data_IF_291947109583
#
_entry.id   IF_291947109583
#
_cell.length_a   1.000
_cell.length_b   1.000
_cell.length_c   1.000
_cell.angle_alpha   90.00
_cell.angle_beta   90.00
_cell.angle_gamma   90.00
#
_symmetry.space_group_name_H-M   'P 1'
#
loop_
_entity.id
_entity.type
_entity.pdbx_description
1 polymer ?
#
# COMPACT_ATOMS: atom_id res chain seq x y z
N UNK A 1 -22.97 15.73 -8.41
CA UNK A 1 -21.98 14.81 -6.74
C UNK A 1 -21.62 13.87 -7.40
N UNK A 2 -20.68 13.29 -7.82
CA UNK A 2 -20.17 11.92 -7.69
C UNK A 2 -20.39 11.01 -6.21
N UNK A 3 -21.25 10.21 -6.10
CA UNK A 3 -21.35 9.63 -4.67
C UNK A 3 -19.99 8.48 -5.24
N UNK A 4 -18.88 8.65 -4.36
CA UNK A 4 -18.08 7.68 -4.61
C UNK A 4 -18.51 6.41 -3.52
N UNK A 5 -18.63 5.15 -4.23
CA UNK A 5 -19.57 3.70 -3.89
C UNK A 5 -18.33 3.36 -2.65
N UNK A 6 -17.75 3.63 -1.95
CA UNK A 6 -16.56 3.23 -0.75
C UNK A 6 -16.34 4.79 0.35
N UNK A 7 -16.06 3.95 1.85
CA UNK A 7 -15.30 5.08 2.55
C UNK A 7 -14.22 5.10 2.67
N UNK A 8 -13.10 5.83 2.75
CA UNK A 8 -11.31 5.31 3.87
C UNK A 8 -11.24 6.02 4.69
N UNK A 9 -10.85 5.10 5.85
CA UNK A 9 -10.80 5.27 6.81
C UNK A 9 -8.56 4.83 7.04
N UNK A 10 -7.96 5.71 7.21
CA UNK A 10 -7.07 5.81 7.54
C UNK A 10 -6.54 5.54 9.58
N UNK A 11 -5.52 4.51 9.43
CA UNK A 11 -5.35 4.28 10.89
C UNK A 11 -3.80 4.41 11.27
N UNK A 12 -3.12 5.30 12.36
CA UNK A 12 -1.78 5.85 12.49
C UNK A 12 -1.39 4.73 13.49
N UNK A 13 -0.22 4.31 13.45
CA UNK A 13 0.25 3.26 14.37
C UNK A 13 1.34 2.45 14.09
N UNK A 14 1.58 1.27 14.65
CA UNK A 14 2.76 0.67 14.36
C UNK A 14 4.07 0.80 15.10
N UNK A 15 5.25 0.42 13.85
CA UNK A 15 6.39 0.12 14.71
C UNK A 15 7.23 2.28 13.69
N UNK A 16 6.96 2.30 12.79
CA UNK A 16 6.95 3.65 12.33
C UNK A 16 6.00 4.66 11.57
N UNK A 17 5.61 5.24 12.23
CA UNK A 17 3.97 5.57 11.50
C UNK A 17 3.39 5.17 10.42
N UNK A 18 3.30 3.71 10.52
CA UNK A 18 2.43 3.16 9.59
C UNK A 18 1.32 2.96 9.58
N UNK A 19 0.51 3.48 8.48
CA UNK A 19 -0.84 3.25 8.12
C UNK A 19 -1.15 2.19 7.81
N UNK A 20 -2.62 1.49 8.53
CA UNK A 20 -3.94 0.45 7.53
C UNK A 20 -4.80 1.44 7.30
N UNK A 21 -5.61 1.18 6.38
CA UNK A 21 -6.91 1.63 5.84
C UNK A 21 -7.87 0.82 5.74
N UNK A 22 -8.85 0.88 6.48
CA UNK A 22 -10.26 0.07 6.80
C UNK A 22 -11.13 0.52 5.31
N UNK A 23 -11.43 0.04 4.46
CA UNK A 23 -12.60 0.38 3.42
C UNK A 23 -13.81 -0.19 3.56
N UNK A 24 -14.69 0.27 3.51
CA UNK A 24 -16.01 0.23 3.04
C UNK A 24 -16.84 0.13 2.12
N UNK A 25 -17.52 -0.73 1.41
CA UNK A 25 -18.15 -0.81 0.08
C UNK A 25 -19.44 -0.13 1.03
N UNK A 26 -20.15 0.67 0.17
CA UNK A 26 -20.98 1.70 1.14
C UNK A 26 -22.54 1.09 0.25
N UNK A 27 -22.28 0.46 -0.66
CA UNK A 27 -23.83 -0.33 -1.05
C UNK A 27 -23.77 -1.97 -0.02
N UNK A 28 -22.79 -2.46 -0.07
CA UNK A 28 -23.00 -3.84 0.66
C UNK A 28 -22.45 -3.84 2.00
N UNK A 29 -22.00 -2.79 2.89
CA UNK A 29 -21.30 -2.74 3.73
C UNK A 29 -19.98 -3.76 4.37
N UNK A 30 -19.65 -4.29 2.67
CA UNK A 30 -18.36 -5.06 2.89
C UNK A 30 -17.45 -4.68 3.66
N UNK A 31 -16.20 -4.83 4.28
CA UNK A 31 -15.19 -3.94 4.51
C UNK A 31 -13.70 -5.01 3.99
N UNK A 32 -12.50 -4.26 4.18
CA UNK A 32 -11.35 -5.09 3.70
C UNK A 32 -10.46 -4.02 4.48
N UNK A 33 -9.50 -4.40 4.64
CA UNK A 33 -8.21 -4.05 5.26
C UNK A 33 -7.03 -3.90 4.66
N UNK A 34 -5.94 -2.77 4.25
CA UNK A 34 -5.01 -2.37 3.60
C UNK A 34 -3.80 -2.78 4.77
N UNK A 35 -3.08 -3.77 4.78
CA UNK A 35 -1.85 -4.24 5.93
C UNK A 35 -2.38 -4.55 7.35
N UNK A 36 -1.86 -5.83 7.92
CA UNK A 36 -2.68 -5.25 9.66
C UNK A 36 -1.24 -5.00 10.09
N UNK A 37 -0.94 -3.34 10.19
CA UNK A 37 0.21 -2.70 10.47
C UNK A 37 -0.01 -1.77 11.78
N UNK A 38 -1.24 -2.16 12.07
CA UNK A 38 -1.62 -1.55 13.78
C UNK A 38 -2.68 -2.42 14.43
N UNK A 39 -2.56 -2.65 15.36
CA UNK A 39 -3.29 -3.66 16.46
C UNK A 39 -4.67 -3.36 15.99
N UNK A 40 -5.82 -5.23 16.52
CA UNK A 40 -6.89 -4.73 15.78
C UNK A 40 -7.49 -3.65 17.02
N UNK A 41 -7.31 -3.24 18.19
CA UNK A 41 -8.06 -2.92 18.87
C UNK A 41 -8.34 -1.30 18.73
N UNK A 42 -7.19 -1.02 17.66
CA UNK A 42 -7.00 0.64 17.66
C UNK A 42 -8.52 0.76 15.83
N UNK A 43 -8.69 -0.57 15.56
CA UNK A 43 -9.43 -0.60 14.31
C UNK A 43 -11.15 -1.46 14.66
N UNK A 44 -10.62 -1.71 15.65
CA UNK A 44 -12.31 -2.87 15.60
C UNK A 44 -13.72 -2.48 16.14
N UNK A 45 -14.11 -1.18 16.45
CA UNK A 45 -14.51 -0.30 16.94
C UNK A 45 -15.48 0.22 15.65
N UNK A 46 -14.68 0.25 14.29
CA UNK A 46 -14.87 0.80 13.00
C UNK A 46 -15.49 -0.68 12.42
N UNK A 47 -15.24 -1.48 12.46
CA UNK A 47 -15.63 -2.80 12.33
C UNK A 47 -16.83 -3.08 12.04
N UNK A 48 -17.53 -3.31 11.07
CA UNK A 48 -19.14 -3.74 11.31
C UNK A 48 -19.68 -4.96 11.44
N UNK A 49 -20.81 -4.93 11.72
CA UNK A 49 -21.15 -6.87 12.61
C UNK A 49 -20.93 -7.85 11.34
N UNK A 50 -20.69 -7.24 10.26
CA UNK A 50 -20.20 -8.22 8.81
C UNK A 50 -18.79 -8.64 9.33
N UNK A 51 -17.97 -8.38 9.60
CA UNK A 51 -16.65 -8.46 10.12
C UNK A 51 -15.94 -7.58 8.66
N UNK A 52 -14.57 -8.01 8.54
CA UNK A 52 -13.59 -8.23 7.91
C UNK A 52 -14.16 -9.47 6.79
N UNK A 53 -13.56 -9.26 5.62
CA UNK A 53 -13.77 -10.47 4.77
C UNK A 53 -12.16 -10.57 3.65
N UNK A 54 -11.94 -9.76 3.52
CA UNK A 54 -10.55 -9.11 2.77
C UNK A 54 -9.32 -8.48 3.47
N UNK A 55 -8.10 -9.18 3.79
CA UNK A 55 -6.98 -8.18 4.43
C UNK A 55 -5.70 -8.19 2.86
N UNK A 56 -5.50 -7.13 2.41
CA UNK A 56 -4.53 -6.88 1.37
C UNK A 56 -3.60 -6.49 1.96
N UNK A 57 -2.48 -7.63 1.47
CA UNK A 57 -0.58 -7.11 1.97
C UNK A 57 -0.05 -6.46 0.84
N UNK A 58 0.61 -4.98 1.04
CA UNK A 58 1.34 -4.36 0.03
C UNK A 58 2.69 -5.13 -0.23
N UNK A 59 3.31 -5.71 1.05
CA UNK A 59 4.02 -6.40 0.88
C UNK A 59 4.33 -6.85 2.44
N UNK A 60 5.41 -8.24 1.99
CA UNK A 60 6.14 -8.95 3.31
C UNK A 60 7.08 -8.34 4.31
N UNK A 61 7.56 -7.31 4.44
CA UNK A 61 7.78 -6.39 5.61
C UNK A 61 7.32 -6.42 6.90
N UNK A 62 8.22 -6.96 8.15
CA UNK A 62 7.40 -7.37 9.52
C UNK A 62 6.39 -6.59 10.07
N UNK A 63 6.44 -5.61 9.63
CA UNK A 63 5.93 -3.85 10.13
C UNK A 63 4.13 -3.75 9.25
N UNK A 64 4.30 -4.51 7.85
CA UNK A 64 3.14 -4.05 7.32
C UNK A 64 2.33 -5.52 7.87
N UNK A 65 2.74 -6.81 8.56
CA UNK A 65 2.06 -7.58 9.07
C UNK A 65 1.84 -7.85 10.40
N UNK A 66 2.15 -6.79 11.17
CA UNK A 66 2.76 -7.07 12.48
C UNK A 66 1.70 -7.67 13.50
N UNK A 67 0.53 -7.34 12.97
CA UNK A 67 -0.73 -7.84 13.87
C UNK A 67 -1.75 -8.53 13.23
N UNK A 68 -0.83 -9.35 12.23
CA UNK A 68 -2.17 -10.05 11.27
C UNK A 68 -2.48 -11.40 12.37
N UNK A 69 -1.86 -11.87 13.16
CA UNK A 69 -2.37 -13.04 13.82
C UNK A 69 -3.66 -12.27 14.80
N UNK A 70 -3.72 -11.09 15.19
CA UNK A 70 -4.92 -10.65 15.64
C UNK A 70 -6.26 -10.47 15.15
N UNK A 71 -5.38 -10.16 13.63
CA UNK A 71 -7.17 -10.20 12.52
C UNK A 71 -7.11 -11.48 12.08
N UNK A 72 -6.42 -12.47 12.27
CA UNK A 72 -6.94 -13.86 11.53
C UNK A 72 -7.48 -14.65 12.43
N UNK A 73 -7.10 -14.45 13.95
CA UNK A 73 -7.95 -15.28 15.00
C UNK A 73 -9.60 -14.10 15.32
N UNK A 74 -9.32 -12.99 15.56
CA UNK A 74 -10.35 -12.56 15.45
C UNK A 74 -11.51 -12.33 14.42
N UNK A 75 -11.03 -13.04 12.93
CA UNK A 75 -12.11 -12.87 11.62
C UNK A 75 -10.97 -14.35 11.22
N UNK A 76 -11.94 -15.37 11.80
CA UNK A 76 -11.52 -17.13 11.11
C UNK A 76 -11.45 -17.32 9.51
N UNK A 77 -12.77 -16.60 8.93
CA UNK A 77 -13.12 -16.51 7.54
C UNK A 77 -12.64 -15.19 6.64
N UNK A 78 -11.54 -14.70 6.93
CA UNK A 78 -11.02 -13.21 6.50
C UNK A 78 -9.93 -14.27 5.17
N UNK A 79 -9.90 -14.08 4.26
CA UNK A 79 -8.64 -13.96 3.02
C UNK A 79 -8.10 -12.91 2.97
N UNK A 80 -6.74 -13.71 3.15
CA UNK A 80 -5.72 -12.63 3.04
C UNK A 80 -4.95 -12.44 1.49
N UNK A 81 -4.44 -11.29 0.81
CA UNK A 81 -4.50 -11.38 -0.24
C UNK A 81 -2.86 -10.65 -0.50
N UNK A 82 -2.02 -11.89 -1.13
CA UNK A 82 -0.74 -12.04 -1.01
C UNK A 82 0.17 -11.62 -2.31
N UNK A 83 0.86 -10.99 -2.95
CA UNK A 83 2.19 -11.44 -4.00
C UNK A 83 2.47 -12.73 -4.25
N UNK A 84 2.15 -13.79 -5.35
CA UNK A 84 2.18 -15.02 -5.42
C UNK A 84 3.20 -15.62 -5.03
N UNK A 85 4.27 -14.57 -5.12
CA UNK A 85 6.14 -15.05 -5.22
C UNK A 85 6.13 -14.43 -3.88
N UNK A 86 5.81 -14.13 -2.69
CA UNK A 86 5.75 -14.15 -1.42
C UNK A 86 6.60 -14.81 -0.80
N UNK A 87 8.12 -14.32 -0.17
CA UNK A 87 8.95 -15.82 0.21
C UNK A 87 8.15 -16.33 1.93
N UNK A 88 7.43 -15.24 2.18
CA UNK A 88 7.15 -15.39 3.99
C UNK A 88 5.52 -16.13 3.83
N UNK A 89 5.98 -17.09 4.50
CA UNK A 89 4.63 -17.62 4.96
C UNK A 89 4.08 -16.46 6.12
N UNK A 90 3.07 -16.71 5.89
CA UNK A 90 1.53 -16.18 6.64
C UNK A 90 0.63 -17.14 7.49
N UNK A 91 0.79 -16.74 8.23
CA UNK A 91 0.29 -17.91 9.25
C UNK A 91 -1.79 -17.53 9.59
N UNK A 92 -2.49 -17.73 8.45
CA UNK A 92 -3.87 -17.54 8.03
C UNK A 92 -4.50 -18.45 7.37
N UNK A 93 -5.35 -19.01 7.73
CA UNK A 93 -6.21 -20.01 7.34
C UNK A 93 -6.56 -19.84 5.59
N UNK A 94 -7.01 -18.91 5.19
CA UNK A 94 -7.20 -18.69 3.98
C UNK A 94 -6.53 -17.40 3.39
N UNK A 95 -5.75 -17.83 2.10
CA UNK A 95 -4.75 -17.17 1.59
C UNK A 95 -4.70 -17.21 0.01
N UNK A 96 -5.19 -16.09 -0.63
CA UNK A 96 -5.51 -16.00 -1.79
C UNK A 96 -4.01 -15.47 -2.64
N UNK A 97 -3.12 -15.78 -3.57
CA UNK A 97 -2.05 -15.27 -4.06
C UNK A 97 -2.42 -14.76 -5.27
N UNK A 98 -1.73 -13.44 -5.67
CA UNK A 98 -2.17 -13.15 -7.00
C UNK A 98 -0.93 -12.63 -7.63
N UNK A 99 -1.51 -12.34 -8.85
CA UNK A 99 -0.66 -11.34 -9.69
C UNK A 99 -0.81 -9.77 -10.53
N UNK A 100 -0.06 -9.18 -11.37
CA UNK A 100 0.13 -8.56 -11.76
C UNK A 100 -1.24 -8.16 -12.48
N UNK A 101 -2.44 -7.13 -12.38
CA UNK A 101 -3.63 -6.54 -13.47
C UNK A 101 -4.89 -7.75 -12.94
N UNK A 102 -4.38 -9.16 -11.78
CA UNK A 102 -5.27 -9.53 -11.41
C UNK A 102 -6.73 -8.63 -10.42
N UNK A 103 -7.64 -8.85 -10.40
CA UNK A 103 -9.12 -7.93 -10.13
C UNK A 103 -9.62 -9.03 -9.15
N UNK A 104 -9.53 -8.29 -7.77
CA UNK A 104 -10.77 -8.85 -6.10
C UNK A 104 -11.55 -8.21 -6.31
N UNK A 105 -12.86 -8.87 -6.05
CA UNK A 105 -14.32 -8.30 -5.87
C UNK A 105 -14.42 -8.32 -4.23
N UNK A 106 -14.30 -6.89 -3.53
CA UNK A 106 -14.83 -6.95 -2.51
C UNK A 106 -16.01 -6.17 -2.21
N UNK A 107 -17.51 -7.01 -1.95
CA UNK A 107 -18.19 -6.48 -2.27
C UNK A 107 -18.86 -6.16 -3.70
N UNK A 108 -19.24 -4.76 -4.16
CA UNK A 108 -19.49 -4.49 -5.43
C UNK A 108 -18.32 -3.18 -5.59
N UNK A 109 -17.11 -3.43 -5.17
CA UNK A 109 -15.79 -2.54 -5.09
C UNK A 109 -14.76 -4.08 -5.95
N UNK A 110 -14.11 -3.34 -7.26
CA UNK A 110 -13.54 -3.98 -7.95
C UNK A 110 -11.86 -3.43 -7.48
N UNK A 111 -11.28 -4.02 -6.84
CA UNK A 111 -9.37 -3.63 -6.65
C UNK A 111 -8.70 -4.23 -7.66
N UNK A 112 -8.37 -3.31 -8.18
CA UNK A 112 -7.02 -4.23 -9.28
C UNK A 112 -5.57 -4.25 -8.60
N UNK A 113 -4.63 -5.41 -9.13
CA UNK A 113 -3.46 -5.51 -8.82
C UNK A 113 -2.43 -5.00 -9.45
N UNK A 114 -1.71 -4.27 -8.78
CA UNK A 114 -0.28 -3.94 -9.88
C UNK A 114 1.07 -4.03 -9.03
N UNK A 115 1.46 -5.08 -9.57
CA UNK A 115 3.39 -6.10 -9.25
C UNK A 115 4.04 -3.98 -9.38
N UNK A 116 4.41 -3.72 -7.91
CA UNK A 116 5.13 -2.92 -8.12
C UNK A 116 6.73 -3.43 -7.64
N UNK A 117 7.31 -3.79 -7.69
CA UNK A 117 8.72 -4.38 -6.87
C UNK A 117 9.75 -3.23 -6.90
N UNK A 118 11.06 -3.45 -6.45
CA UNK A 118 11.49 -2.18 -6.33
C UNK A 118 11.98 -2.56 -4.51
N UNK A 119 11.51 -1.37 -3.83
CA UNK A 119 11.63 -1.62 -2.19
C UNK A 119 11.28 -2.49 -1.79
N UNK A 120 10.46 -4.06 -2.05
CA UNK A 120 10.34 -5.45 -2.02
C UNK A 120 10.02 -6.15 -3.09
N UNK A 121 10.59 -7.63 -3.11
CA UNK A 121 10.31 -7.84 -4.07
C UNK A 121 8.74 -8.53 -4.74
N UNK A 122 7.93 -8.64 -3.80
CA UNK A 122 6.42 -8.68 -3.31
C UNK A 122 5.97 -7.97 -3.21
N UNK A 123 6.21 -6.54 -3.35
CA UNK A 123 5.33 -5.09 -3.36
C UNK A 123 4.24 -5.09 -4.59
N UNK A 124 3.05 -5.05 -4.08
CA UNK A 124 2.07 -4.76 -4.90
C UNK A 124 1.51 -3.33 -4.57
N UNK A 125 0.58 -2.67 -5.40
CA UNK A 125 -0.21 -1.61 -4.61
C UNK A 125 -1.29 -1.98 -5.61
N UNK A 126 -2.76 -1.22 -4.68
CA UNK A 126 -3.91 -1.69 -4.85
C UNK A 126 -4.34 -0.48 -5.30
N UNK A 127 -5.41 -0.92 -6.69
CA UNK A 127 -5.89 0.37 -7.46
C UNK A 127 -7.65 0.13 -7.30
N UNK A 128 -8.23 0.94 -6.62
CA UNK A 128 -9.70 1.24 -6.52
C UNK A 128 -10.15 2.35 -6.87
N UNK A 129 -10.57 2.66 -8.37
CA UNK A 129 -11.41 3.59 -9.33
C UNK A 129 -10.22 4.71 -9.15
N UNK A 130 -10.20 5.69 -8.46
CA UNK A 130 -8.95 6.94 -8.76
C UNK A 130 -8.16 6.81 -7.10
N UNK A 131 -8.11 6.01 -6.27
CA UNK A 131 -7.39 5.70 -5.07
C UNK A 131 -6.59 4.69 -5.59
N UNK A 132 -5.08 4.51 -4.77
CA UNK A 132 -4.03 3.93 -4.99
C UNK A 132 -3.45 3.74 -3.66
N UNK A 133 -3.74 2.70 -2.94
CA UNK A 133 -2.99 2.13 -1.65
C UNK A 133 -1.34 2.03 -1.86
N UNK A 134 -0.74 2.26 -2.10
CA UNK A 134 0.67 2.30 -2.75
C UNK A 134 1.90 1.63 -1.71
N UNK A 135 1.63 0.92 -0.13
CA UNK A 135 2.12 0.80 0.57
C UNK A 135 3.95 1.24 0.71
N UNK A 136 4.71 0.51 0.66
CA UNK A 136 6.17 1.65 0.73
C UNK A 136 7.10 1.66 -0.61
N UNK A 137 5.77 1.27 -2.09
CA UNK A 137 6.74 1.83 -3.28
C UNK A 137 6.42 3.04 -3.44
N UNK A 138 5.33 3.70 -2.90
CA UNK A 138 5.27 5.35 -3.40
C UNK A 138 4.72 6.52 -2.25
N UNK A 139 5.70 6.61 -1.41
CA UNK A 139 4.64 7.82 -0.01
C UNK A 139 4.99 9.51 -0.33
N UNK A 140 4.00 9.97 0.33
CA UNK A 140 4.06 11.29 -0.06
C UNK A 140 5.21 12.44 0.21
N UNK A 141 5.86 12.95 -1.61
CA UNK A 141 7.18 13.40 -1.53
C UNK A 141 8.31 12.71 -1.38
N UNK A 142 8.49 11.20 -1.76
CA UNK A 142 9.35 10.15 -1.82
C UNK A 142 9.04 8.70 -2.26
N UNK A 143 9.83 7.82 -2.85
CA UNK A 143 9.43 6.53 -3.04
C UNK A 143 9.80 5.91 -1.10
N UNK A 144 9.87 4.41 -1.85
CA UNK A 144 10.89 3.64 -0.89
C UNK A 144 12.13 3.26 -0.99
N UNK A 145 12.50 3.13 0.22
CA UNK A 145 14.08 2.65 0.16
C UNK A 145 14.49 1.64 -0.85
N UNK A 146 15.75 1.81 -1.40
CA UNK A 146 16.63 0.81 -2.28
C UNK A 146 17.78 0.35 -1.40
N UNK A 147 17.85 0.35 -0.23
CA UNK A 147 19.04 -0.20 0.69
C UNK A 147 19.07 -1.23 0.84
N UNK A 148 17.75 -2.25 0.93
CA UNK A 148 18.10 -3.51 1.57
C UNK A 148 18.21 -4.96 0.75
N UNK A 149 19.03 -5.52 0.92
CA UNK A 149 19.66 -6.93 0.08
C UNK A 149 18.57 -7.42 -1.19
N UNK A 150 17.06 -7.07 -0.71
CA UNK A 150 16.20 -7.54 -1.81
C UNK A 150 15.66 -6.74 -2.13
N UNK A 151 16.10 -5.41 -2.31
CA UNK A 151 15.50 -4.41 -3.14
C UNK A 151 16.31 -3.93 -4.66
N UNK A 152 15.78 -3.20 -4.96
CA UNK A 152 16.12 -3.10 -6.56
C UNK A 152 15.55 -1.46 -6.88
N UNK A 153 16.88 -0.86 -7.32
CA UNK A 153 16.14 0.91 -7.51
C UNK A 153 15.75 0.85 -8.79
N UNK A 154 16.25 0.34 -9.63
CA UNK A 154 15.78 -0.13 -11.08
C UNK A 154 14.46 -0.66 -11.21
N UNK A 155 14.07 -1.63 -10.79
CA UNK A 155 12.58 -1.83 -10.25
C UNK A 155 11.49 -0.82 -9.58
N UNK A 156 11.99 -0.09 -9.01
CA UNK A 156 11.30 0.64 -8.43
C UNK A 156 10.87 1.81 -9.09
N UNK A 157 12.06 1.93 -9.95
CA UNK A 157 12.27 3.32 -11.27
C UNK A 157 10.64 2.66 -12.34
N UNK A 158 11.04 1.63 -12.57
CA UNK A 158 9.73 0.99 -13.36
C UNK A 158 8.45 1.32 -12.87
N UNK A 159 8.82 0.73 -11.65
CA UNK A 159 7.50 0.78 -10.78
C UNK A 159 6.65 1.82 -10.33
N UNK A 160 7.64 3.11 -10.05
CA UNK A 160 6.93 4.41 -9.88
C UNK A 160 6.44 5.33 -11.51
N UNK A 161 7.65 5.00 -12.26
CA UNK A 161 7.44 6.08 -13.58
C UNK A 161 6.84 5.01 -14.96
N UNK A 162 7.35 3.92 -14.60
CA UNK A 162 6.13 3.36 -16.15
C UNK A 162 4.86 3.16 -15.79
N UNK A 163 4.87 2.32 -14.61
CA UNK A 163 3.47 1.86 -14.14
C UNK A 163 2.63 3.15 -13.40
N UNK A 164 2.90 3.40 -11.95
CA UNK A 164 1.76 3.83 -11.31
C UNK A 164 1.78 5.48 -12.01
N UNK A 165 3.17 6.08 -12.71
CA UNK A 165 2.96 7.59 -12.93
C UNK A 165 2.20 7.49 -14.42
N UNK A 166 1.59 5.96 -15.20
CA UNK A 166 0.97 5.96 -16.30
C UNK A 166 -0.57 5.75 -16.11
N UNK A 167 -1.02 6.24 -14.59
CA UNK A 167 -2.05 6.22 -14.31
C UNK A 167 -2.88 7.67 -13.91
N UNK A 168 -3.99 8.12 -13.91
CA UNK A 168 -4.55 9.33 -14.14
C UNK A 168 -3.47 10.51 -13.36
N UNK A 169 -3.18 11.55 -13.25
CA UNK A 169 -2.69 12.19 -12.83
C UNK A 169 -3.48 12.70 -11.55
N UNK A 170 -4.60 12.55 -11.58
CA UNK A 170 -5.82 12.77 -10.22
C UNK A 170 -5.88 11.46 -9.25
N UNK A 171 -5.28 10.53 -9.71
CA UNK A 171 -5.34 9.78 -8.79
C UNK A 171 -4.29 10.03 -7.60
N UNK A 172 -5.20 9.63 -6.35
CA UNK A 172 -4.90 9.82 -4.92
C UNK A 172 -4.38 8.57 -4.41
N UNK A 173 -3.13 8.92 -3.95
CA UNK A 173 -2.20 7.63 -2.85
C UNK A 173 -2.22 7.42 -1.82
N UNK A 174 -2.50 6.50 -1.05
CA UNK A 174 -2.87 6.13 0.18
C UNK A 174 -1.52 5.16 0.44
N UNK A 175 0.48 5.93 0.95
CA UNK A 175 1.10 4.64 1.64
C UNK A 175 1.64 4.03 2.64
N UNK A 176 2.04 3.46 2.78
CA UNK A 176 1.83 2.62 3.88
C UNK A 176 2.67 3.12 4.85
N UNK A 177 3.40 4.46 5.30
CA UNK A 177 3.95 5.27 6.70
C UNK A 177 3.41 6.87 6.17
N UNK A 178 2.95 7.37 7.19
CA UNK A 178 3.11 8.90 7.28
C UNK A 178 4.56 9.38 7.39
N UNK A 179 4.96 9.77 6.50
CA UNK A 179 6.49 10.19 6.43
C UNK A 179 6.08 11.56 5.75
N UNK A 180 5.08 12.22 4.82
CA UNK A 180 4.98 13.27 4.05
C UNK A 180 4.31 14.59 5.31
N UNK A 181 3.89 15.81 4.78
CA UNK A 181 3.65 16.67 5.23
C UNK A 181 1.82 16.84 5.40
N UNK A 182 1.19 15.05 4.36
CA UNK A 182 -0.05 15.24 4.76
C UNK A 182 -0.40 13.41 4.53
N UNK A 183 -1.08 12.62 4.69
CA UNK A 183 -1.59 11.50 5.16
C UNK A 183 -1.94 10.80 3.31
N UNK A 184 -2.39 11.51 2.58
CA UNK A 184 -2.65 11.39 1.31
C UNK A 184 -2.72 12.25 0.19
N UNK A 185 -2.50 12.65 -1.05
CA UNK A 185 -1.86 13.00 -1.98
C UNK A 185 -2.57 12.89 -3.71
N UNK A 186 -2.70 14.05 -4.36
CA UNK A 186 -2.53 13.38 -5.73
C UNK A 186 -1.41 12.72 -6.75
N UNK A 187 -0.93 12.42 -7.56
CA UNK A 187 0.04 12.03 -8.36
C UNK A 187 0.50 12.94 -8.60
N UNK A 188 -0.09 13.98 -9.52
CA UNK A 188 0.30 15.25 -9.74
C UNK A 188 0.88 16.44 -9.03
N UNK A 189 0.49 16.57 -7.31
CA UNK A 189 0.50 17.47 -6.41
C UNK A 189 1.61 16.50 -6.11
N UNK A 190 2.23 15.31 -5.63
CA UNK A 190 3.15 14.53 -5.29
C UNK A 190 4.66 14.68 -6.26
N UNK A 191 4.11 14.79 -7.59
CA UNK A 191 5.43 14.91 -8.21
C UNK A 191 5.96 16.48 -8.19
N UNK A 192 5.06 17.27 -8.31
CA UNK A 192 5.28 18.54 -7.85
C UNK A 192 6.07 18.64 -6.82
N UNK A 193 5.70 18.32 -5.85
CA UNK A 193 6.38 18.75 -4.59
C UNK A 193 7.83 18.00 -4.06
N UNK A 194 8.74 17.14 -5.33
CA UNK A 194 9.22 16.09 -5.03
C UNK A 194 10.21 15.71 -6.19
N UNK A 195 11.31 16.85 -5.87
CA UNK A 195 12.58 16.66 -6.56
C UNK A 195 12.35 15.00 -6.94
N UNK A 196 12.89 14.00 -6.46
CA UNK A 196 12.50 12.50 -6.65
C UNK A 196 12.05 12.41 -7.35
N UNK A 197 10.67 12.55 -7.37
CA UNK A 197 9.39 12.10 -8.12
C UNK A 197 9.62 12.84 -9.42
N UNK A 198 10.18 13.78 -9.88
CA UNK A 198 10.09 14.93 -10.91
C UNK A 198 11.94 14.11 -11.90
N UNK A 199 12.38 12.96 -11.73
CA UNK A 199 13.52 12.95 -12.78
C UNK A 199 13.12 12.60 -14.12
N UNK A 200 14.78 13.57 -14.57
CA UNK A 200 14.55 13.32 -16.34
C UNK A 200 14.64 11.88 -16.82
N UNK A 201 15.26 10.73 -16.13
CA UNK A 201 15.27 9.56 -16.67
C UNK A 201 15.81 8.26 -15.49
N UNK A 202 15.62 7.74 -16.05
CA UNK A 202 16.63 6.29 -14.55
C UNK A 202 17.56 6.75 -14.14
N UNK A 203 18.82 7.29 -14.59
CA UNK A 203 19.78 7.32 -14.35
C UNK A 203 20.01 8.56 -13.20
N UNK A 204 18.99 9.96 -13.85
CA UNK A 204 19.18 10.77 -12.74
C UNK A 204 17.71 10.45 -11.89
N UNK A 205 16.99 9.35 -11.37
CA UNK A 205 16.54 9.03 -10.60
C UNK A 205 17.37 7.98 -9.75
N UNK A 206 18.02 7.40 -10.09
CA UNK A 206 19.53 6.65 -8.99
C UNK A 206 20.28 7.59 -8.60
N UNK A 207 20.68 8.63 -9.35
CA UNK A 207 21.65 9.74 -8.54
C UNK A 207 21.33 10.46 -7.02
N UNK A 208 19.39 10.78 -7.39
CA UNK A 208 18.85 11.08 -6.55
C UNK A 208 18.76 10.31 -5.64
N UNK A 209 18.20 9.23 -5.93
CA UNK A 209 17.83 8.46 -4.95
C UNK A 209 19.24 7.95 -4.09
N UNK A 210 20.37 7.60 -4.20
CA UNK A 210 21.71 7.60 -4.07
C UNK A 210 22.14 8.35 -2.79
N UNK A 211 21.89 9.97 -3.54
CA UNK A 211 21.70 11.07 -2.36
C UNK A 211 20.85 11.24 -1.44
N UNK A 212 19.87 10.73 -1.96
CA UNK A 212 18.75 10.92 -0.56
C UNK A 212 18.97 9.51 0.31
N UNK A 213 18.83 8.56 0.05
CA UNK A 213 19.55 7.85 1.16
C UNK A 213 20.48 7.79 2.07
N UNK A 214 21.43 8.78 1.37
CA UNK A 214 22.69 9.35 2.45
C UNK A 214 22.52 9.84 3.06
N UNK A 215 21.17 10.90 3.05
CA UNK A 215 21.49 11.95 3.83
C UNK A 215 19.77 11.83 4.65
N UNK A 216 19.28 10.63 4.57
CA UNK A 216 18.19 10.51 5.15
C UNK A 216 18.42 10.28 6.93
N UNK A 217 17.82 10.86 7.55
CA UNK A 217 17.52 10.77 8.82
C UNK A 217 16.75 9.67 9.53
N UNK A 218 16.54 8.96 10.01
CA UNK A 218 16.39 7.43 11.30
C UNK A 218 14.97 8.45 11.42
N UNK A 219 13.75 8.01 10.79
CA UNK A 219 12.40 7.97 11.17
C UNK A 219 12.32 9.38 10.78
N UNK A 220 12.74 9.89 9.62
CA UNK A 220 12.34 11.03 8.22
C UNK A 220 11.43 10.43 6.66
#
# INVERSE_FOLDING_TARGET
>A
MSYTDYSIRSFHGGYDKNLTYLVTCMRTANQFLVDAAVPLDSVSRFINHRGLITLFITHTHPDHIAYIDEYVEAFPNLVTIVYKDSDKKINCNYIKQVKDGDIISVGQLSVEILHTPGHYPDSICYLLDEVLFTGDTLFVGRTGRTVGKASDVHKLYKSVYEKIFSLPSKTIIYPGHDYGPRTSISLEENIAISPLLNAKDEEDFIEKMKHYEKHRTPGS
#
